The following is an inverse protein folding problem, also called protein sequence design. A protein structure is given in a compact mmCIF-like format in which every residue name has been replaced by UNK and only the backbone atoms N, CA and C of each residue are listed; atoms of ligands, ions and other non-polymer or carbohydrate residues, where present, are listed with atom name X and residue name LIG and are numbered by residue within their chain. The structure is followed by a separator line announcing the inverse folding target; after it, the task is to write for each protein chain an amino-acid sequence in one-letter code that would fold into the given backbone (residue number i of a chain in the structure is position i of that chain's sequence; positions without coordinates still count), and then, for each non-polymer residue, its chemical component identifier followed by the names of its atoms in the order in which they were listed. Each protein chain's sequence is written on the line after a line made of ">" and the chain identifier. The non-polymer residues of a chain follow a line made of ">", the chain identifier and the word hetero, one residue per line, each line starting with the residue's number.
data_IF_827234836251
#
_entry.id   IF_827234836251
#
_cell.length_a   1.000
_cell.length_b   1.000
_cell.length_c   1.000
_cell.angle_alpha   90.00
_cell.angle_beta   90.00
_cell.angle_gamma   90.00
#
_symmetry.space_group_name_H-M   'P 1'
#
loop_
_entity.id
_entity.type
_entity.pdbx_description
1 polymer ?
#
# COMPACT_ATOMS: atom_id res chain seq x y z
N UNK A 1 14.69 -17.81 19.73
CA UNK A 1 13.38 -17.54 20.15
C UNK A 1 13.83 -16.23 19.51
N UNK A 2 13.08 -16.06 18.86
CA UNK A 2 13.41 -14.29 18.11
C UNK A 2 11.87 -13.35 18.67
N UNK A 3 12.96 -12.16 19.32
CA UNK A 3 12.28 -10.85 19.54
C UNK A 3 11.57 -10.91 18.00
N UNK A 4 10.41 -11.02 17.87
CA UNK A 4 9.57 -9.95 17.47
C UNK A 4 9.51 -8.25 18.56
N UNK A 5 10.43 -7.81 17.77
CA UNK A 5 9.90 -6.59 18.67
C UNK A 5 8.70 -6.18 18.18
N UNK A 6 8.12 -5.68 19.19
CA UNK A 6 7.07 -4.54 19.26
C UNK A 6 7.46 -3.74 18.85
N UNK A 7 7.03 -3.77 17.07
CA UNK A 7 6.94 -3.08 16.02
C UNK A 7 5.82 -1.94 16.11
N UNK A 8 5.84 -0.90 17.23
CA UNK A 8 5.26 -0.26 18.04
C UNK A 8 3.90 -0.07 16.51
N UNK A 9 2.60 -0.49 17.49
CA UNK A 9 1.13 -0.01 17.03
C UNK A 9 1.14 1.13 16.98
N UNK A 10 1.98 2.27 17.42
CA UNK A 10 2.09 3.54 17.91
C UNK A 10 0.81 4.20 16.77
N UNK A 11 0.04 4.98 17.54
CA UNK A 11 -1.68 5.10 16.99
C UNK A 11 -1.64 6.16 16.20
N UNK A 12 -0.39 6.55 14.94
CA UNK A 12 -0.78 7.43 13.91
C UNK A 12 -2.12 7.13 12.90
N UNK A 13 -2.75 7.72 12.57
CA UNK A 13 -3.62 7.58 11.63
C UNK A 13 -3.10 6.90 10.46
N UNK A 14 -3.75 5.71 10.25
CA UNK A 14 -3.47 4.64 9.25
C UNK A 14 -4.72 4.32 8.24
N UNK A 15 -4.02 4.61 7.16
CA UNK A 15 -5.39 4.42 6.19
C UNK A 15 -5.19 2.85 5.85
N UNK A 16 -6.18 1.93 5.88
CA UNK A 16 -6.11 0.56 5.74
C UNK A 16 -7.04 0.88 4.21
N UNK A 17 -6.43 0.13 3.17
CA UNK A 17 -7.17 -0.36 2.04
C UNK A 17 -7.02 -1.92 1.95
N UNK A 18 -8.20 -2.54 1.76
CA UNK A 18 -8.65 -4.17 1.92
C UNK A 18 -9.33 -4.21 0.52
N UNK A 19 -8.44 -5.52 -0.05
CA UNK A 19 -8.52 -5.51 -1.75
C UNK A 19 -8.73 -7.19 -1.65
N UNK A 20 -9.99 -7.72 -2.71
CA UNK A 20 -9.96 -9.24 -2.50
C UNK A 20 -8.87 -9.70 -3.64
N UNK A 21 -8.56 -10.92 -3.55
CA UNK A 21 -8.14 -11.82 -4.43
C UNK A 21 -8.42 -13.16 -4.35
N UNK A 22 -7.54 -13.96 -4.92
CA UNK A 22 -8.20 -15.47 -5.09
C UNK A 22 -7.58 -16.48 -4.18
N UNK A 23 -6.89 -15.72 -3.13
CA UNK A 23 -6.22 -16.67 -1.93
C UNK A 23 -7.01 -15.92 -0.46
N UNK A 24 -7.76 -15.00 -0.71
CA UNK A 24 -8.56 -14.37 0.16
C UNK A 24 -8.43 -12.65 0.47
N UNK A 25 -8.31 -11.97 1.57
CA UNK A 25 -8.45 -10.60 1.30
C UNK A 25 -6.72 -10.17 1.51
N UNK A 26 -6.21 -8.99 1.00
CA UNK A 26 -5.08 -8.29 1.31
C UNK A 26 -5.53 -7.02 1.87
N UNK A 27 -4.86 -6.64 3.20
CA UNK A 27 -4.75 -5.43 3.66
C UNK A 27 -3.58 -4.61 3.10
N UNK A 28 -3.73 -3.48 3.34
CA UNK A 28 -2.62 -2.52 3.11
C UNK A 28 -2.74 -1.42 3.56
N UNK A 29 -1.84 -1.33 4.93
CA UNK A 29 -2.12 -0.22 5.70
C UNK A 29 -0.78 0.92 6.07
N UNK A 30 -1.36 1.66 5.59
CA UNK A 30 -0.29 2.99 5.57
C UNK A 30 -0.27 3.88 6.37
N UNK A 31 1.05 3.64 6.96
CA UNK A 31 1.28 4.98 8.26
C UNK A 31 1.80 6.23 7.76
N UNK A 32 1.59 7.37 8.71
CA UNK A 32 1.67 8.79 8.28
C UNK A 32 2.56 9.27 9.80
N UNK A 33 3.59 10.03 9.28
CA UNK A 33 3.80 10.49 10.12
C UNK A 33 3.86 12.18 9.67
N UNK A 34 3.55 13.14 10.62
CA UNK A 34 3.59 14.29 10.30
C UNK A 34 2.98 14.61 8.69
N UNK A 35 2.04 13.95 9.00
CA UNK A 35 1.19 14.31 7.52
C UNK A 35 1.90 13.63 6.58
N UNK A 36 3.21 13.07 6.57
CA UNK A 36 3.95 12.66 5.08
C UNK A 36 4.04 11.12 5.42
N UNK A 37 3.97 10.50 4.55
CA UNK A 37 4.01 8.78 4.30
C UNK A 37 5.23 8.21 5.17
N UNK A 38 5.11 7.09 6.08
CA UNK A 38 6.12 6.91 6.81
C UNK A 38 6.37 5.23 6.47
N UNK A 39 5.45 4.88 6.83
CA UNK A 39 6.03 2.96 6.29
C UNK A 39 4.50 2.61 6.04
N UNK A 40 4.62 1.07 4.83
CA UNK A 40 3.92 0.63 4.53
C UNK A 40 3.57 -1.05 5.49
N UNK A 41 2.82 -1.50 6.00
CA UNK A 41 1.98 -2.64 6.47
C UNK A 41 1.10 -3.48 5.60
N UNK A 42 1.63 -4.81 5.24
CA UNK A 42 0.86 -5.63 4.64
C UNK A 42 0.08 -7.02 5.29
N UNK A 43 -1.04 -6.95 5.40
CA UNK A 43 -1.31 -8.39 6.23
C UNK A 43 -2.66 -8.79 5.29
N UNK A 44 -2.71 -10.85 5.33
CA UNK A 44 -3.28 -11.18 4.04
C UNK A 44 -3.77 -12.68 4.76
N UNK A 45 -5.01 -13.04 4.16
CA UNK A 45 -5.13 -14.21 4.37
C UNK A 45 -3.99 -15.47 4.30
N UNK A 46 -3.52 -14.94 3.14
CA UNK A 46 -2.87 -16.23 2.78
C UNK A 46 -1.58 -16.49 3.62
N UNK A 47 -1.18 -15.43 4.33
CA UNK A 47 0.11 -15.99 5.65
C UNK A 47 -0.70 -16.41 6.97
N UNK A 48 -2.03 -16.80 6.93
CA UNK A 48 -3.04 -17.57 7.83
C UNK A 48 -2.16 -19.22 7.90
N UNK A 49 -2.28 -19.44 6.60
CA UNK A 49 -1.74 -20.83 6.55
C UNK A 49 -0.16 -21.05 5.98
N UNK A 50 0.45 -19.72 5.67
CA UNK A 50 1.69 -20.37 4.95
C UNK A 50 2.55 -19.16 5.73
N UNK A 51 3.29 -19.91 6.83
CA UNK A 51 4.79 -18.91 7.54
C UNK A 51 5.08 -17.88 6.26
N UNK A 52 5.37 -18.57 5.10
CA UNK A 52 6.37 -18.19 4.05
C UNK A 52 5.29 -17.09 3.59
N UNK A 53 4.24 -16.81 2.92
CA UNK A 53 3.46 -15.86 2.97
C UNK A 53 3.56 -14.16 3.79
N UNK A 54 3.88 -14.85 5.06
CA UNK A 54 4.18 -13.85 5.75
C UNK A 54 5.12 -12.99 5.88
N UNK A 55 6.46 -13.46 5.57
CA UNK A 55 7.59 -13.18 5.14
C UNK A 55 8.12 -12.84 3.93
N UNK A 56 7.31 -13.34 2.67
CA UNK A 56 7.08 -12.40 1.38
C UNK A 56 5.97 -10.91 2.04
N UNK A 57 5.23 -10.74 2.68
CA UNK A 57 4.00 -9.75 2.33
C UNK A 57 5.26 -8.60 3.14
N UNK A 58 6.06 -9.01 4.56
CA UNK A 58 6.55 -8.07 5.16
C UNK A 58 7.66 -7.99 4.16
N UNK A 59 8.46 -8.41 3.40
CA UNK A 59 9.15 -8.01 2.88
C UNK A 59 8.74 -6.61 1.39
N UNK A 60 7.77 -6.79 0.72
CA UNK A 60 7.02 -6.57 -1.10
C UNK A 60 6.73 -5.19 0.41
N UNK A 61 6.37 -5.11 1.76
CA UNK A 61 6.19 -3.95 2.25
C UNK A 61 6.90 -2.70 2.48
N UNK A 62 8.48 -3.73 3.24
CA UNK A 62 9.62 -2.92 3.10
C UNK A 62 10.20 -2.34 1.75
N UNK A 63 10.12 -3.01 0.48
CA UNK A 63 10.46 -2.63 -0.49
C UNK A 63 9.89 -1.62 -1.16
N UNK A 64 8.20 -1.44 -0.89
CA UNK A 64 7.51 -0.14 -1.40
C UNK A 64 7.83 0.54 -0.66
N UNK A 65 7.92 0.41 0.55
CA UNK A 65 8.18 1.75 1.57
C UNK A 65 9.76 2.26 0.91
N UNK A 66 10.20 1.84 1.08
CA UNK A 66 12.02 2.20 0.39
C UNK A 66 11.30 3.02 -0.60
N UNK A 67 10.70 2.51 -2.08
CA UNK A 67 10.62 2.42 -2.76
C UNK A 67 9.71 4.68 -2.98
N UNK A 68 8.71 4.39 -2.09
CA UNK A 68 7.97 5.76 -2.07
C UNK A 68 8.05 6.62 -0.91
N UNK A 69 9.37 6.42 0.24
CA UNK A 69 10.08 7.71 0.32
C UNK A 69 11.05 7.84 -0.48
N UNK A 70 11.52 7.30 -1.43
CA UNK A 70 12.51 8.13 -2.37
C UNK A 70 11.88 8.34 -3.20
N UNK A 71 10.79 8.77 -3.73
CA UNK A 71 9.89 9.19 -4.62
C UNK A 71 9.99 7.82 -6.00
N UNK A 72 9.96 6.49 -5.89
CA UNK A 72 10.12 5.60 -7.00
C UNK A 72 8.94 5.12 -6.87
N UNK A 73 7.92 5.31 -6.68
CA UNK A 73 6.90 5.56 -6.82
C UNK A 73 5.66 5.42 -7.81
N UNK A 74 5.56 6.58 -8.46
CA UNK A 74 4.85 7.19 -9.53
C UNK A 74 5.23 8.68 -10.47
N UNK A 75 4.93 8.45 -11.89
CA UNK A 75 5.45 9.88 -12.18
C UNK A 75 6.89 9.53 -13.27
N UNK A 76 6.72 9.19 -14.50
CA UNK A 76 7.34 9.21 -16.07
C UNK A 76 8.64 8.35 -15.86
N UNK A 77 8.67 7.82 -14.95
CA UNK A 77 9.99 6.58 -15.00
C UNK A 77 9.08 5.18 -15.27
N UNK A 78 10.37 4.72 -16.31
CA UNK A 78 10.11 2.81 -16.83
C UNK A 78 9.78 2.30 -15.57
N UNK A 79 10.45 2.21 -14.80
CA UNK A 79 11.22 2.17 -13.61
C UNK A 79 10.06 1.72 -12.26
N UNK A 80 9.00 2.80 -12.29
CA UNK A 80 8.42 2.90 -10.55
C UNK A 80 7.69 1.37 -10.08
N UNK A 81 7.87 1.42 -8.60
CA UNK A 81 7.79 0.19 -8.37
C UNK A 81 6.02 0.07 -8.87
N UNK A 82 4.93 0.56 -9.28
CA UNK A 82 3.58 0.27 -8.92
C UNK A 82 3.53 -0.20 -10.29
N UNK A 83 4.16 0.17 -11.89
CA UNK A 83 4.11 -0.56 -13.18
C UNK A 83 4.74 -1.49 -12.32
N UNK A 84 5.98 -2.08 -11.96
CA UNK A 84 6.55 -3.08 -11.72
C UNK A 84 5.26 -4.30 -11.20
N UNK A 85 4.19 -3.86 -10.31
CA UNK A 85 3.36 -5.06 -9.69
C UNK A 85 1.95 -5.31 -10.07
N UNK A 86 1.70 -4.02 -11.22
CA UNK A 86 0.52 -4.18 -11.65
C UNK A 86 0.37 -5.02 -12.69
N UNK A 87 -1.20 -5.66 -13.26
CA UNK A 87 -0.81 -6.65 -14.30
C UNK A 87 -0.21 -8.02 -13.83
N UNK A 88 0.83 -8.41 -13.02
CA UNK A 88 1.46 -9.68 -12.64
C UNK A 88 0.26 -10.62 -12.32
N UNK A 89 0.19 -11.76 -13.55
CA UNK A 89 -0.65 -12.33 -12.75
C UNK A 89 -0.53 -13.61 -12.12
N UNK A 90 -1.51 -13.79 -11.24
CA UNK A 90 -1.80 -15.12 -10.64
C UNK A 90 -2.56 -16.43 -11.16
N UNK A 91 -1.91 -17.35 -11.61
CA UNK A 91 -2.52 -18.52 -12.11
C UNK A 91 -4.27 -18.89 -11.13
N UNK A 92 -4.20 -18.66 -10.50
CA UNK A 92 -5.04 -18.99 -9.13
C UNK A 92 -6.41 -17.90 -9.32
N UNK A 93 -6.15 -17.01 -9.88
CA UNK A 93 -7.10 -15.53 -10.22
C UNK A 93 -8.23 -15.98 -10.79
N UNK A 94 -9.23 -15.42 -10.02
CA UNK A 94 -10.57 -15.58 -10.87
C UNK A 94 -10.99 -14.13 -11.12
N UNK A 95 -11.61 -13.82 -12.53
CA UNK A 95 -12.49 -12.53 -12.71
C UNK A 95 -13.06 -12.04 -11.74
N UNK A 96 -12.69 -10.51 -11.07
CA UNK A 96 -13.81 -9.55 -10.35
C UNK A 96 -13.62 -8.48 -10.73
N UNK A 97 -14.87 -7.49 -9.98
CA UNK A 97 -15.20 -6.69 -10.38
C UNK A 97 -13.96 -5.13 -10.11
N UNK A 98 -12.89 -5.53 -9.77
CA UNK A 98 -11.80 -4.63 -9.36
C UNK A 98 -10.93 -5.10 -10.40
N UNK A 99 -11.06 -5.80 -11.45
CA UNK A 99 -9.99 -6.27 -12.49
C UNK A 99 -8.59 -7.01 -11.43
N UNK A 100 -9.16 -7.53 -10.54
CA UNK A 100 -7.48 -7.48 -9.53
C UNK A 100 -6.92 -9.26 -10.53
N UNK A 101 -5.88 -9.05 -10.78
CA UNK A 101 -5.21 -10.06 -11.05
C UNK A 101 -4.31 -10.79 -10.36
N UNK A 102 -3.64 -10.58 -9.29
CA UNK A 102 -2.98 -11.02 -8.19
C UNK A 102 -2.87 -10.41 -7.17
N UNK A 103 -1.81 -10.61 -6.12
CA UNK A 103 -2.06 -9.78 -4.67
C UNK A 103 -1.14 -9.17 -5.00
N UNK A 104 0.13 -8.96 -5.80
CA UNK A 104 0.72 -7.46 -6.26
C UNK A 104 0.08 -6.49 -7.40
N UNK A 105 -0.54 -6.93 -8.14
CA UNK A 105 -1.76 -6.38 -8.79
C UNK A 105 -2.82 -5.17 -7.63
N UNK A 106 -3.46 -6.20 -6.53
CA UNK A 106 -4.13 -5.66 -5.49
C UNK A 106 -3.00 -4.57 -4.46
N UNK A 107 -2.25 -5.00 -4.41
CA UNK A 107 -1.01 -4.33 -3.47
C UNK A 107 -0.45 -2.81 -4.44
N UNK A 108 -0.37 -2.93 -6.10
CA UNK A 108 0.01 -2.00 -6.53
C UNK A 108 -1.40 -0.44 -6.74
N UNK A 109 -2.95 -1.54 -6.84
CA UNK A 109 -3.96 -0.57 -6.90
C UNK A 109 -4.02 0.16 -5.90
N UNK A 110 -3.84 -0.62 -4.33
CA UNK A 110 -3.44 -0.01 -2.72
C UNK A 110 -2.63 1.21 -2.74
N UNK A 111 -1.75 0.94 -3.34
CA UNK A 111 -0.49 2.10 -3.21
C UNK A 111 -1.20 3.65 -4.39
N UNK A 112 -1.69 3.16 -5.48
CA UNK A 112 -2.44 3.92 -6.02
C UNK A 112 -3.19 4.77 -5.71
N UNK A 113 -4.56 4.01 -5.29
CA UNK A 113 -5.57 4.35 -4.29
C UNK A 113 -5.05 5.41 -3.35
N UNK A 114 -4.25 4.99 -2.41
CA UNK A 114 -3.55 6.10 -1.45
C UNK A 114 -2.97 7.12 -1.96
N UNK A 115 -2.11 6.75 -2.82
CA UNK A 115 -1.27 8.09 -3.37
C UNK A 115 -2.29 9.11 -4.40
N UNK A 116 -3.33 8.59 -4.95
CA UNK A 116 -4.84 9.72 -5.39
C UNK A 116 -5.36 10.62 -4.20
N UNK A 117 -5.95 9.62 -2.85
CA UNK A 117 -6.10 10.27 -1.41
C UNK A 117 -5.61 11.61 -1.03
N UNK A 118 -3.80 11.09 -1.29
CA UNK A 118 -2.97 11.99 -0.76
C UNK A 118 -3.54 13.61 -1.78
N UNK A 119 -3.43 13.39 -2.94
CA UNK A 119 -3.25 14.10 -3.86
C UNK A 119 -4.51 15.49 -3.32
N UNK A 120 -6.02 14.65 -3.32
CA UNK A 120 -7.14 15.20 -3.17
C UNK A 120 -7.29 15.85 -1.56
N UNK A 121 -6.20 15.51 -0.88
CA UNK A 121 -6.11 16.17 0.59
C UNK A 121 -5.31 17.29 0.73
N UNK A 122 -4.73 17.20 -0.56
CA UNK A 122 -3.50 18.61 -0.55
C UNK A 122 -4.30 19.23 -1.26
N UNK A 123 -4.87 19.61 -2.59
CA UNK A 123 -5.75 20.13 -2.88
C UNK A 123 -6.66 20.74 -2.02
N UNK A 124 -7.60 19.93 -1.16
CA UNK A 124 -8.47 20.75 -0.35
C UNK A 124 -7.38 21.73 0.94
N UNK A 125 -6.66 21.29 1.29
CA UNK A 125 -5.93 22.55 2.10
C UNK A 125 -5.14 23.64 1.65
N UNK A 126 -5.13 23.59 0.39
CA UNK A 126 -4.54 24.84 -0.35
C UNK A 126 -5.67 26.15 -1.05
N UNK A 127 -6.91 25.29 -1.27
CA UNK A 127 -8.00 25.83 -1.43
C UNK A 127 -8.61 26.74 0.00
N UNK A 128 -8.56 25.80 0.81
CA UNK A 128 -8.78 26.35 2.42
C UNK A 128 -7.88 27.53 2.75
N UNK A 129 -6.68 27.29 2.69
CA UNK A 129 -5.57 28.29 3.07
C UNK A 129 -5.99 29.28 2.44
N UNK A 130 -6.27 29.56 0.89
CA UNK A 130 -6.64 31.16 -0.05
C UNK A 130 -7.34 31.61 0.70
N UNK A 131 -8.43 30.83 0.87
CA UNK A 131 -9.89 31.44 1.38
C UNK A 131 -9.79 32.37 3.23
N UNK A 132 -8.83 32.25 3.30
CA UNK A 132 -8.60 32.83 4.79
C UNK A 132 -7.83 34.29 4.96
N UNK A 133 -6.79 34.19 3.87
CA UNK A 133 -6.22 35.46 3.36
C UNK A 133 -7.02 36.92 2.75
N UNK A 134 -7.97 36.98 2.91
CA UNK A 134 -9.08 37.64 2.20
C UNK A 134 -10.15 38.33 3.21
#
# INVERSE_FOLDING_TARGET
>A
MFNIMEDDFETNPAITLAKKVACGHIYCIFNEKEDVFDKLLIRGDMAKNCPCGESWLNSIAKLITYAMRRSIWEGNTKEGIIKQLLNQRCPASVPNKEHIVSCSDAIAKCVLEYSKSRDLLNEKEEETTSKTTT
#
